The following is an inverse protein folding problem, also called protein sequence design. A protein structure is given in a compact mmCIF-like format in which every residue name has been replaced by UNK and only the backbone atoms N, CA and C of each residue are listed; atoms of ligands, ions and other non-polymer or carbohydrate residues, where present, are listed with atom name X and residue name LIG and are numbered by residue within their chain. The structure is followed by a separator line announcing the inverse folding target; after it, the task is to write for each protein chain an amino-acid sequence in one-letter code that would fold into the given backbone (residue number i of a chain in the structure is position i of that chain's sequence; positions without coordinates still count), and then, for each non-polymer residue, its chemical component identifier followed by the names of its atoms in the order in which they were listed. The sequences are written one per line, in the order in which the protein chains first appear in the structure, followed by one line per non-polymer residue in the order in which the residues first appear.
data_IF_218078096776
#
_entry.id   IF_218078096776
#
_cell.length_a   1.000
_cell.length_b   1.000
_cell.length_c   1.000
_cell.angle_alpha   90.00
_cell.angle_beta   90.00
_cell.angle_gamma   90.00
#
_symmetry.space_group_name_H-M   'P 1'
#
loop_
_entity.id
_entity.type
_entity.pdbx_description
1 polymer ?
#
# COMPACT_ATOMS: atom_id res chain seq x y z
N UNK A 1 -61.77 68.71 21.99
CA UNK A 1 -62.05 68.13 23.43
C UNK A 1 -62.20 66.43 23.33
N UNK A 2 -61.76 65.46 23.93
CA UNK A 2 -61.61 63.95 24.27
C UNK A 2 -61.91 63.41 23.14
N UNK A 3 -60.68 62.03 22.86
CA UNK A 3 -61.04 60.55 22.71
C UNK A 3 -61.99 59.95 22.26
N UNK A 4 -61.99 59.12 21.05
CA UNK A 4 -62.41 57.40 21.21
C UNK A 4 -61.95 56.58 19.97
N UNK A 5 -61.67 55.64 20.18
CA UNK A 5 -61.43 55.08 18.59
C UNK A 5 -62.29 53.74 18.55
N UNK A 6 -61.73 53.22 17.14
CA UNK A 6 -62.26 51.77 17.06
C UNK A 6 -63.16 51.64 15.33
N UNK A 7 -62.36 51.04 14.30
CA UNK A 7 -61.41 49.77 14.66
C UNK A 7 -61.13 49.73 13.02
N UNK A 8 -60.17 49.47 11.79
CA UNK A 8 -60.74 49.14 10.98
C UNK A 8 -59.60 47.82 11.16
N UNK A 9 -59.78 46.37 10.15
CA UNK A 9 -59.44 45.17 9.51
C UNK A 9 -58.65 45.84 8.53
N UNK A 10 -57.80 45.16 8.18
CA UNK A 10 -56.74 44.80 7.32
C UNK A 10 -55.80 43.77 7.42
N UNK A 11 -56.33 43.06 6.98
CA UNK A 11 -55.58 41.58 6.29
C UNK A 11 -54.34 41.65 5.21
N UNK A 12 -53.37 41.58 6.71
CA UNK A 12 -51.51 40.68 6.22
C UNK A 12 -51.40 39.48 5.86
N UNK A 13 -51.00 39.28 4.41
CA UNK A 13 -50.83 38.24 4.02
C UNK A 13 -49.75 37.91 4.72
N UNK A 14 -49.45 36.55 4.70
CA UNK A 14 -48.07 36.16 5.08
C UNK A 14 -47.62 34.86 4.53
N UNK A 15 -46.69 35.87 3.45
CA UNK A 15 -45.89 34.71 2.74
C UNK A 15 -44.97 34.54 3.47
N UNK A 16 -44.94 32.95 3.70
CA UNK A 16 -43.81 32.01 4.26
C UNK A 16 -43.27 32.02 3.58
N UNK A 17 -41.77 32.44 3.20
CA UNK A 17 -40.73 31.72 2.75
C UNK A 17 -39.97 30.44 3.73
N UNK A 18 -40.45 29.32 3.17
CA UNK A 18 -39.94 28.20 3.56
C UNK A 18 -38.03 28.39 2.85
N UNK A 19 -37.31 28.53 4.06
CA UNK A 19 -35.85 27.85 3.45
C UNK A 19 -35.75 26.51 3.81
N UNK A 20 -35.23 26.35 2.32
CA UNK A 20 -34.91 24.93 1.85
C UNK A 20 -34.00 24.00 3.42
N UNK A 21 -34.86 23.01 3.73
CA UNK A 21 -33.49 22.57 5.30
C UNK A 21 -32.30 21.99 3.93
N UNK A 22 -30.97 22.28 4.52
CA UNK A 22 -29.91 21.93 4.23
C UNK A 22 -29.62 20.54 5.13
N UNK A 23 -30.23 19.64 4.73
CA UNK A 23 -29.61 18.43 5.57
C UNK A 23 -28.18 18.23 4.97
N UNK A 24 -27.51 18.18 5.72
CA UNK A 24 -26.12 18.09 5.85
C UNK A 24 -26.35 16.83 5.91
N UNK A 25 -25.41 15.83 5.23
CA UNK A 25 -25.20 14.51 5.31
C UNK A 25 -24.79 14.00 7.13
N UNK A 26 -25.29 14.00 7.73
CA UNK A 26 -25.15 13.15 9.46
C UNK A 26 -23.93 12.29 8.92
N UNK A 27 -22.77 12.94 9.12
CA UNK A 27 -21.35 12.55 9.34
C UNK A 27 -21.57 11.62 10.59
N UNK A 28 -21.56 10.50 10.38
CA UNK A 28 -21.15 9.26 11.39
C UNK A 28 -19.74 9.12 11.46
N UNK A 29 -19.43 10.21 12.00
CA UNK A 29 -17.87 10.26 12.50
C UNK A 29 -17.52 8.93 13.18
N UNK A 30 -17.13 8.07 12.81
CA UNK A 30 -16.52 6.64 13.44
C UNK A 30 -15.54 7.83 14.78
N UNK A 31 -15.43 6.99 15.62
CA UNK A 31 -15.01 7.54 17.33
C UNK A 31 -13.35 7.58 16.94
N UNK A 32 -12.71 7.15 16.26
CA UNK A 32 -11.43 6.82 15.74
C UNK A 32 -10.72 7.33 14.53
N UNK A 33 -10.24 8.34 15.14
CA UNK A 33 -9.06 9.15 14.03
C UNK A 33 -7.99 8.60 13.06
N UNK A 34 -8.63 7.28 12.00
CA UNK A 34 -7.86 7.19 11.52
C UNK A 34 -7.80 7.15 10.01
N UNK A 35 -8.13 8.62 9.38
CA UNK A 35 -8.82 9.44 8.52
C UNK A 35 -6.53 9.72 7.71
N UNK A 36 -6.40 9.36 6.71
CA UNK A 36 -5.60 10.05 6.44
C UNK A 36 -5.27 11.48 5.49
N UNK A 37 -4.12 12.26 5.43
CA UNK A 37 -4.63 13.19 4.78
C UNK A 37 -4.18 13.27 3.21
N UNK A 38 -4.52 15.17 3.08
CA UNK A 38 -4.64 14.88 1.47
C UNK A 38 -3.30 15.02 1.01
N UNK A 39 -2.10 15.48 2.02
CA UNK A 39 -0.83 14.78 1.17
C UNK A 39 -0.48 13.79 1.21
N UNK A 40 -0.60 12.81 2.10
CA UNK A 40 -0.02 11.35 2.29
C UNK A 40 -0.98 10.91 1.12
N UNK A 41 -2.19 11.15 0.59
CA UNK A 41 -3.49 10.31 -0.61
C UNK A 41 -2.49 10.82 -1.74
N UNK A 42 -2.03 11.97 -2.18
CA UNK A 42 -1.53 12.51 -3.34
C UNK A 42 -0.23 11.85 -3.24
N UNK A 43 0.57 11.95 -2.27
CA UNK A 43 2.00 10.88 -2.53
C UNK A 43 2.15 9.24 -2.74
N UNK A 44 0.84 8.83 -2.17
CA UNK A 44 0.22 7.70 -2.15
C UNK A 44 -0.06 7.29 -3.80
N UNK A 45 -0.77 7.91 -4.51
CA UNK A 45 -1.02 7.74 -5.81
C UNK A 45 0.16 8.37 -7.05
N UNK A 46 0.86 9.29 -6.38
CA UNK A 46 1.95 9.88 -7.60
C UNK A 46 2.77 8.20 -7.52
N UNK A 47 3.12 7.57 -6.13
CA UNK A 47 4.04 6.26 -5.87
C UNK A 47 3.12 5.06 -6.76
N UNK A 48 2.20 5.31 -7.00
CA UNK A 48 1.50 4.08 -7.60
C UNK A 48 1.56 4.22 -8.80
N UNK A 49 1.79 5.35 -10.10
CA UNK A 49 2.07 5.72 -10.96
C UNK A 49 3.85 5.33 -11.14
N UNK A 50 4.52 5.90 -10.32
CA UNK A 50 5.86 6.03 -10.24
C UNK A 50 6.34 4.44 -10.06
N UNK A 51 5.91 3.65 -9.42
CA UNK A 51 5.88 1.97 -9.21
C UNK A 51 5.04 1.27 -10.78
N UNK A 52 4.22 1.46 -11.06
CA UNK A 52 3.83 1.22 -12.46
C UNK A 52 4.52 1.40 -13.64
N UNK A 53 5.64 2.42 -13.52
CA UNK A 53 6.36 2.32 -14.73
C UNK A 53 7.76 1.48 -14.82
N UNK A 54 8.27 0.62 -13.23
CA UNK A 54 8.95 -0.55 -13.11
C UNK A 54 8.52 -1.43 -14.09
N UNK A 55 7.56 -1.81 -14.43
CA UNK A 55 6.61 -2.60 -15.58
C UNK A 55 7.11 -2.36 -17.22
N UNK A 56 7.60 -1.23 -16.95
CA UNK A 56 8.61 -0.97 -18.21
C UNK A 56 10.24 -1.49 -18.50
N UNK A 57 10.50 -1.87 -17.45
CA UNK A 57 12.11 -2.53 -17.29
C UNK A 57 11.67 -4.14 -18.17
N UNK A 58 13.12 -4.09 -18.40
CA UNK A 58 13.29 -5.38 -19.16
C UNK A 58 12.39 -5.26 -20.55
N UNK A 59 11.96 -4.88 -20.66
CA UNK A 59 11.32 -4.86 -22.50
C UNK A 59 12.14 -4.39 -23.63
N UNK A 60 12.56 -5.14 -24.35
CA UNK A 60 13.35 -4.47 -25.20
C UNK A 60 12.90 -4.35 -26.51
N UNK A 61 13.66 -2.46 -26.40
CA UNK A 61 13.06 -1.43 -27.35
C UNK A 61 12.21 -0.60 -27.13
N UNK A 62 11.22 -1.31 -25.63
CA UNK A 62 10.13 -0.01 -25.17
C UNK A 62 10.62 0.26 -23.57
N UNK A 63 11.93 -0.49 -23.00
CA UNK A 63 12.30 -0.01 -21.88
C UNK A 63 12.45 1.36 -21.49
N UNK A 64 12.45 1.78 -20.38
CA UNK A 64 12.93 3.09 -19.55
C UNK A 64 14.56 3.17 -20.08
N UNK A 65 14.47 4.89 -20.67
CA UNK A 65 15.72 5.54 -21.42
C UNK A 65 16.19 6.77 -21.17
N UNK A 66 17.40 7.28 -20.90
CA UNK A 66 17.68 8.37 -20.33
C UNK A 66 16.99 9.26 -21.08
N UNK A 67 16.67 10.89 -20.89
CA UNK A 67 16.31 11.54 -19.30
C UNK A 67 15.77 10.31 -18.43
N UNK A 68 14.62 10.37 -18.64
CA UNK A 68 13.27 9.26 -18.00
C UNK A 68 12.07 9.26 -19.01
N UNK A 69 12.39 8.33 -20.18
CA UNK A 69 11.43 7.95 -21.30
C UNK A 69 10.99 6.67 -21.13
N UNK A 70 9.80 6.44 -21.01
CA UNK A 70 9.49 5.19 -21.61
C UNK A 70 7.70 5.16 -22.51
N UNK A 71 7.18 4.02 -22.59
CA UNK A 71 6.13 3.96 -23.37
C UNK A 71 4.94 4.09 -22.43
N UNK A 72 5.29 3.92 -20.81
CA UNK A 72 4.02 4.11 -19.73
C UNK A 72 3.98 5.63 -19.48
N UNK A 73 3.96 6.13 -18.46
CA UNK A 73 4.07 7.17 -17.52
C UNK A 73 4.92 7.97 -17.48
N UNK A 74 6.17 7.71 -18.03
CA UNK A 74 7.45 8.72 -17.82
C UNK A 74 7.09 10.15 -18.25
N UNK A 75 5.93 10.70 -19.08
CA UNK A 75 6.36 12.04 -19.38
C UNK A 75 5.54 13.01 -18.50
N UNK A 76 4.66 12.11 -17.32
CA UNK A 76 4.08 12.92 -16.07
C UNK A 76 5.27 13.30 -15.16
N UNK A 77 6.82 13.00 -15.56
CA UNK A 77 7.58 13.29 -14.39
C UNK A 77 8.63 13.60 -15.33
N UNK A 78 8.48 15.14 -15.23
CA UNK A 78 9.29 15.76 -16.42
C UNK A 78 10.81 16.06 -15.69
N UNK A 79 10.38 16.36 -14.15
CA UNK A 79 11.45 16.34 -13.39
C UNK A 79 12.76 15.31 -12.96
N UNK A 80 12.32 14.03 -13.32
CA UNK A 80 12.79 12.69 -13.67
C UNK A 80 13.86 12.68 -14.14
N UNK A 81 15.19 11.63 -13.40
CA UNK A 81 16.46 11.41 -14.06
C UNK A 81 16.75 10.06 -13.72
N UNK A 82 16.85 9.05 -15.25
CA UNK A 82 17.09 7.68 -15.15
C UNK A 82 18.66 7.13 -14.59
N UNK A 83 19.15 6.71 -13.35
CA UNK A 83 20.22 7.00 -12.63
C UNK A 83 20.74 5.18 -13.76
N UNK A 84 20.20 4.40 -13.15
CA UNK A 84 20.14 3.31 -13.92
C UNK A 84 18.94 1.90 -13.85
N UNK A 85 18.49 1.24 -14.98
CA UNK A 85 17.46 -0.24 -14.53
C UNK A 85 18.41 -0.94 -14.23
N UNK A 86 17.82 -2.06 -13.81
CA UNK A 86 18.18 -3.63 -13.32
C UNK A 86 17.05 -4.50 -13.95
N UNK A 87 17.60 -5.60 -14.56
CA UNK A 87 16.67 -7.06 -14.69
C UNK A 87 17.76 -8.25 -14.44
N UNK A 88 17.69 -9.12 -13.39
CA UNK A 88 18.27 -10.18 -13.02
C UNK A 88 18.09 -11.75 -13.59
N UNK A 89 17.37 -11.48 -14.23
CA UNK A 89 16.79 -12.72 -15.43
C UNK A 89 15.33 -13.18 -15.55
N UNK A 90 15.37 -14.78 -15.55
CA UNK A 90 13.93 -15.06 -15.87
C UNK A 90 13.19 -16.64 -14.94
N UNK A 91 13.91 -16.28 -13.42
CA UNK A 91 13.78 -17.30 -12.13
C UNK A 91 13.38 -16.70 -11.07
N UNK A 92 12.71 -17.70 -10.04
CA UNK A 92 12.34 -17.05 -8.65
C UNK A 92 13.02 -16.24 -8.13
N UNK A 93 14.11 -15.80 -8.29
CA UNK A 93 15.08 -14.99 -7.78
C UNK A 93 15.13 -13.34 -8.52
N UNK A 94 14.08 -13.08 -9.62
CA UNK A 94 13.99 -11.95 -10.35
C UNK A 94 13.74 -10.95 -9.34
N UNK A 95 14.35 -9.96 -10.10
CA UNK A 95 14.55 -8.62 -9.41
C UNK A 95 14.77 -8.06 -10.67
N UNK A 96 13.50 -6.59 -10.38
CA UNK A 96 13.58 -6.01 -11.78
C UNK A 96 13.19 -4.30 -11.22
N UNK A 97 13.57 -3.08 -11.88
CA UNK A 97 13.36 -1.80 -11.32
C UNK A 97 14.59 -1.01 -11.90
N UNK A 98 13.94 0.14 -11.29
CA UNK A 98 15.10 1.25 -11.57
C UNK A 98 15.31 2.50 -10.69
N UNK A 99 16.75 2.83 -10.86
CA UNK A 99 16.72 4.09 -9.90
C UNK A 99 16.85 5.39 -10.59
N UNK A 100 16.01 6.64 -9.92
CA UNK A 100 15.80 7.58 -10.58
C UNK A 100 15.87 8.77 -9.36
N UNK A 101 16.18 9.62 -10.06
CA UNK A 101 16.31 11.20 -9.61
C UNK A 101 14.76 11.91 -9.64
N UNK A 102 14.30 12.32 -8.57
CA UNK A 102 13.21 13.70 -9.06
C UNK A 102 14.47 15.00 -8.56
N UNK A 103 14.31 15.98 -9.34
CA UNK A 103 14.73 17.25 -9.25
C UNK A 103 13.78 18.15 -8.93
N UNK A 104 12.42 17.89 -8.59
CA UNK A 104 11.72 18.55 -7.86
C UNK A 104 12.18 19.57 -6.89
N UNK A 105 11.35 20.97 -6.72
CA UNK A 105 11.42 22.10 -5.94
C UNK A 105 11.38 21.46 -4.80
N UNK A 106 10.21 20.91 -4.67
CA UNK A 106 9.12 20.94 -3.28
C UNK A 106 9.85 19.18 -2.63
N UNK A 107 10.15 18.60 -3.56
CA UNK A 107 10.35 17.21 -3.15
C UNK A 107 11.51 16.53 -3.74
N UNK A 108 13.17 16.99 -3.77
CA UNK A 108 13.41 16.13 -4.03
C UNK A 108 14.27 14.94 -3.66
N UNK A 109 14.41 13.78 -4.60
CA UNK A 109 14.30 12.79 -3.74
C UNK A 109 15.02 11.79 -4.67
N UNK A 110 15.86 10.48 -4.04
CA UNK A 110 16.23 9.12 -5.16
C UNK A 110 15.44 8.25 -4.68
N UNK A 111 14.61 7.97 -5.66
CA UNK A 111 13.74 7.03 -6.24
C UNK A 111 14.06 5.51 -6.08
N UNK A 112 14.22 3.86 -5.52
CA UNK A 112 14.34 3.03 -6.05
C UNK A 112 13.49 2.37 -6.08
N UNK A 113 12.55 1.94 -7.49
CA UNK A 113 11.64 1.63 -7.78
C UNK A 113 11.81 -0.21 -8.13
N UNK A 114 10.94 -1.09 -7.53
CA UNK A 114 10.64 -2.38 -7.46
C UNK A 114 9.70 -3.03 -8.13
N UNK A 115 9.73 -3.91 -9.35
CA UNK A 115 8.64 -4.50 -10.20
C UNK A 115 8.09 -5.98 -9.62
N UNK A 116 6.96 -5.91 -9.46
CA UNK A 116 6.65 -7.33 -9.04
C UNK A 116 6.84 -8.37 -10.16
N UNK A 117 6.17 -9.65 -10.31
CA UNK A 117 6.22 -10.43 -11.29
C UNK A 117 4.93 -10.49 -12.62
N UNK A 118 5.52 -10.56 -13.81
CA UNK A 118 4.42 -10.62 -14.82
C UNK A 118 3.43 -11.61 -14.64
N UNK A 119 3.75 -12.89 -14.12
CA UNK A 119 2.72 -13.99 -14.15
C UNK A 119 2.79 -14.00 -12.50
N UNK A 120 1.94 -12.90 -11.91
CA UNK A 120 1.43 -12.76 -10.61
C UNK A 120 0.96 -14.30 -9.72
N UNK A 121 0.15 -14.63 -10.89
CA UNK A 121 -0.80 -15.92 -10.68
C UNK A 121 0.26 -17.34 -10.49
N UNK A 122 1.09 -17.43 -10.77
CA UNK A 122 2.24 -17.91 -11.19
C UNK A 122 2.71 -18.04 -9.82
N UNK A 123 3.17 -16.80 -9.68
CA UNK A 123 4.27 -16.13 -8.42
C UNK A 123 3.20 -16.56 -6.89
N UNK A 124 1.88 -16.50 -7.02
CA UNK A 124 0.88 -16.66 -5.97
C UNK A 124 0.63 -18.48 -5.70
N UNK A 125 0.87 -19.01 -6.31
CA UNK A 125 0.70 -20.53 -6.16
C UNK A 125 1.92 -20.93 -6.06
N UNK A 126 3.53 -20.34 -6.49
CA UNK A 126 4.81 -20.80 -6.34
C UNK A 126 5.33 -19.43 -5.20
N UNK A 127 4.83 -19.18 -4.43
CA UNK A 127 5.40 -18.70 -3.00
C UNK A 127 5.71 -19.70 -2.21
N UNK A 128 6.79 -20.42 -2.87
CA UNK A 128 7.05 -21.60 -2.59
C UNK A 128 7.71 -21.38 -0.70
N UNK A 129 6.90 -21.95 -0.06
CA UNK A 129 6.73 -21.76 1.61
C UNK A 129 7.60 -22.17 2.16
N UNK A 130 9.04 -22.12 1.60
CA UNK A 130 9.75 -22.37 2.51
C UNK A 130 10.86 -20.98 3.15
N UNK A 131 10.82 -21.15 4.55
CA UNK A 131 11.39 -20.02 5.04
C UNK A 131 12.79 -20.41 5.91
N UNK A 132 13.52 -19.48 5.43
CA UNK A 132 14.93 -19.14 5.42
C UNK A 132 15.41 -18.28 6.44
N UNK A 133 16.43 -18.29 7.45
CA UNK A 133 16.78 -17.53 8.78
C UNK A 133 17.24 -16.29 7.82
N UNK A 134 16.75 -14.99 8.61
CA UNK A 134 17.03 -13.66 8.03
C UNK A 134 18.35 -13.39 8.79
N UNK A 135 19.28 -12.65 8.50
CA UNK A 135 20.54 -11.96 8.28
C UNK A 135 20.52 -10.70 9.06
N UNK A 136 20.06 -9.77 9.52
CA UNK A 136 20.23 -8.21 9.10
C UNK A 136 21.04 -7.80 9.00
N UNK A 137 22.04 -6.50 7.94
CA UNK A 137 22.83 -5.98 7.62
C UNK A 137 22.99 -5.08 8.84
N UNK A 138 24.46 -4.63 9.36
CA UNK A 138 25.46 -5.95 9.05
C UNK A 138 25.30 -7.36 9.82
N UNK A 139 25.90 -7.81 9.01
CA UNK A 139 25.84 -9.27 9.58
C UNK A 139 26.52 -9.77 10.75
N UNK A 140 26.31 -10.90 11.37
CA UNK A 140 26.87 -10.62 12.61
C UNK A 140 28.62 -10.40 12.58
N UNK A 141 29.05 -9.63 13.52
CA UNK A 141 29.62 -9.65 14.01
C UNK A 141 31.21 -10.95 13.72
N UNK A 142 30.73 -12.06 14.35
CA UNK A 142 31.33 -12.93 14.78
C UNK A 142 32.02 -13.50 13.54
N UNK A 143 31.57 -13.15 12.50
CA UNK A 143 31.62 -13.76 10.89
C UNK A 143 33.28 -12.88 10.44
N UNK A 144 33.36 -11.53 10.82
CA UNK A 144 34.24 -10.80 10.94
C UNK A 144 35.80 -10.68 11.55
N UNK A 145 36.43 -11.44 11.34
CA UNK A 145 37.71 -11.15 12.33
C UNK A 145 38.61 -9.93 11.68
N UNK A 146 38.51 -8.87 13.50
CA UNK A 146 39.56 -8.01 13.60
C UNK A 146 39.70 -6.80 12.70
N UNK A 147 38.71 -6.02 12.78
CA UNK A 147 39.17 -3.99 12.83
C UNK A 147 39.08 -3.37 13.61
N UNK A 148 39.34 -3.01 14.85
CA UNK A 148 39.43 -2.18 15.74
C UNK A 148 38.63 -0.70 15.61
N UNK A 149 37.52 -1.08 16.20
CA UNK A 149 36.79 0.13 16.66
C UNK A 149 35.79 0.06 17.71
N UNK A 150 35.75 0.16 18.81
CA UNK A 150 34.62 0.00 19.66
C UNK A 150 33.68 1.26 19.87
N UNK A 151 32.56 0.54 18.92
CA UNK A 151 31.14 1.33 19.17
C UNK A 151 30.02 0.30 18.95
N UNK A 152 30.15 0.15 20.59
CA UNK A 152 28.82 -0.67 20.73
C UNK A 152 27.55 -0.29 20.26
N UNK A 153 27.62 -0.57 19.24
CA UNK A 153 26.27 -0.29 18.48
C UNK A 153 24.72 -0.96 19.00
N UNK A 154 23.92 -0.65 19.71
CA UNK A 154 23.07 -1.03 19.81
C UNK A 154 21.87 -1.52 18.34
N UNK A 155 22.36 -1.81 17.30
CA UNK A 155 21.64 -2.38 16.39
C UNK A 155 20.96 -3.47 17.12
N UNK A 156 19.44 -3.76 16.67
CA UNK A 156 18.72 -4.32 17.20
C UNK A 156 18.72 -5.27 16.80
N UNK A 157 18.92 -6.82 17.42
CA UNK A 157 19.37 -8.09 16.44
C UNK A 157 17.75 -8.97 16.50
N UNK A 158 17.86 -9.64 14.88
CA UNK A 158 16.84 -10.33 14.50
C UNK A 158 16.77 -11.59 15.30
N UNK A 159 16.39 -11.79 16.49
CA UNK A 159 16.71 -13.48 17.12
C UNK A 159 15.04 -13.96 16.56
N UNK A 160 15.91 -15.15 15.67
CA UNK A 160 14.85 -16.05 15.71
C UNK A 160 13.63 -15.47 14.19
N UNK A 161 14.10 -14.71 13.25
CA UNK A 161 13.90 -14.39 12.47
C UNK A 161 13.94 -15.02 11.04
N UNK A 162 12.28 -15.25 10.64
CA UNK A 162 12.68 -16.36 9.51
C UNK A 162 12.15 -15.46 8.31
N UNK A 163 12.47 -15.52 7.05
CA UNK A 163 11.79 -14.86 5.78
C UNK A 163 11.71 -15.73 4.68
N UNK A 164 10.58 -15.51 4.11
CA UNK A 164 10.75 -15.50 2.43
C UNK A 164 12.08 -16.43 1.96
N UNK A 165 12.36 -17.75 1.32
CA UNK A 165 13.48 -17.61 0.95
C UNK A 165 13.59 -17.21 -0.30
N UNK A 166 12.70 -17.10 -1.54
CA UNK A 166 12.55 -15.65 -2.95
C UNK A 166 12.49 -14.39 -2.39
N UNK A 167 12.41 -13.81 -1.42
CA UNK A 167 11.97 -12.59 -1.56
C UNK A 167 13.10 -12.47 -0.66
N UNK A 168 14.38 -12.89 -0.54
CA UNK A 168 15.36 -12.39 0.34
C UNK A 168 16.62 -13.11 -0.67
N UNK A 169 16.34 -13.57 -1.74
CA UNK A 169 17.02 -14.11 -2.68
C UNK A 169 16.89 -13.14 -3.82
N UNK A 170 15.63 -12.68 -4.11
CA UNK A 170 15.74 -11.26 -4.84
C UNK A 170 16.67 -10.17 -4.58
N UNK A 171 16.21 -9.93 -3.23
CA UNK A 171 17.17 -9.03 -2.51
C UNK A 171 18.45 -8.85 -3.06
N UNK A 172 18.71 -10.08 -2.20
CA UNK A 172 20.62 -10.04 -2.33
C UNK A 172 21.10 -10.44 -3.98
N UNK A 173 19.76 -10.44 -5.03
CA UNK A 173 20.63 -10.55 -6.15
C UNK A 173 20.49 -8.60 -6.75
N UNK A 174 19.32 -8.36 -6.75
CA UNK A 174 19.05 -6.85 -6.24
C UNK A 174 19.98 -5.58 -5.80
N UNK A 175 20.54 -6.28 -4.84
CA UNK A 175 21.39 -5.20 -3.91
C UNK A 175 22.82 -5.28 -4.29
N UNK A 176 23.19 -6.66 -4.80
CA UNK A 176 24.85 -7.04 -5.72
C UNK A 176 24.64 -5.79 -6.98
N UNK A 177 23.16 -5.44 -7.39
CA UNK A 177 23.45 -4.61 -8.93
C UNK A 177 23.29 -3.33 -8.64
N UNK A 178 22.64 -2.73 -7.64
CA UNK A 178 22.46 -1.40 -7.50
C UNK A 178 23.03 -0.73 -6.24
N UNK A 179 23.35 -1.54 -5.27
CA UNK A 179 24.22 -0.90 -4.03
C UNK A 179 25.54 0.03 -4.34
N UNK A 180 26.48 -0.43 -5.58
CA UNK A 180 27.14 0.53 -6.04
C UNK A 180 26.71 1.59 -6.79
N UNK A 181 25.97 1.98 -7.21
CA UNK A 181 25.34 2.63 -8.00
C UNK A 181 24.31 3.89 -7.21
N UNK A 182 23.83 2.87 -6.19
CA UNK A 182 23.02 3.88 -5.49
C UNK A 182 23.86 4.39 -4.17
N UNK A 183 24.90 3.91 -3.74
CA UNK A 183 26.19 4.58 -3.03
C UNK A 183 26.58 5.79 -3.52
N UNK A 184 27.29 5.73 -4.58
CA UNK A 184 27.54 6.59 -5.85
C UNK A 184 26.44 7.94 -5.68
N UNK A 185 25.08 7.55 -5.77
CA UNK A 185 24.18 8.28 -6.16
C UNK A 185 23.86 9.38 -4.83
N UNK A 186 23.82 8.90 -3.63
CA UNK A 186 23.61 9.05 -2.47
C UNK A 186 24.69 9.97 -2.26
N UNK A 187 26.03 9.76 -2.56
CA UNK A 187 26.80 10.55 -2.11
C UNK A 187 27.27 11.74 -3.11
N UNK A 188 26.33 12.26 -4.20
CA UNK A 188 26.36 12.82 -5.27
C UNK A 188 25.16 13.87 -4.73
N UNK A 189 24.18 13.48 -3.82
CA UNK A 189 23.21 14.12 -4.04
C UNK A 189 22.62 13.71 -2.06
N UNK A 190 23.21 14.30 -1.27
CA UNK A 190 23.55 13.71 0.35
C UNK A 190 22.22 14.72 0.71
N UNK A 191 21.01 15.63 0.07
CA UNK A 191 20.29 16.12 1.08
C UNK A 191 19.12 16.00 -0.28
N UNK A 192 19.18 14.96 -0.97
CA UNK A 192 18.01 14.27 -1.40
C UNK A 192 17.58 13.04 -0.65
N UNK A 193 15.89 13.15 -0.04
CA UNK A 193 15.51 11.89 0.56
C UNK A 193 15.70 10.80 -0.10
N UNK A 194 15.86 9.34 0.61
CA UNK A 194 15.83 8.26 -0.02
C UNK A 194 13.79 7.57 -0.11
N UNK A 195 13.78 7.00 -1.24
CA UNK A 195 12.06 6.75 -1.50
C UNK A 195 12.54 5.59 -1.80
N UNK A 196 11.88 4.05 -1.75
CA UNK A 196 11.57 2.84 -1.89
C UNK A 196 10.08 2.67 -2.32
N UNK A 197 10.10 2.32 -3.63
CA UNK A 197 8.31 1.96 -3.61
C UNK A 197 8.43 0.25 -4.78
N UNK A 198 7.84 -0.15 -3.94
CA UNK A 198 7.32 -1.47 -4.74
C UNK A 198 5.89 -1.96 -4.62
N UNK A 199 5.55 -3.24 -5.55
CA UNK A 199 4.33 -3.86 -5.77
C UNK A 199 4.08 -5.44 -6.00
N UNK A 200 3.47 -5.79 -5.40
CA UNK A 200 3.38 -7.03 -5.69
C UNK A 200 4.43 -7.53 -4.87
N UNK A 201 5.63 -8.95 -5.21
CA UNK A 201 6.85 -8.91 -5.30
C UNK A 201 7.88 -8.33 -4.84
N UNK A 202 7.58 -6.92 -5.96
CA UNK A 202 8.55 -5.88 -5.31
C UNK A 202 8.27 -5.23 -4.66
N UNK A 203 6.96 -4.85 -3.88
CA UNK A 203 7.00 -4.34 -2.80
C UNK A 203 7.86 -5.47 -1.36
N UNK A 204 7.53 -6.61 -1.48
CA UNK A 204 8.49 -7.15 -0.45
C UNK A 204 9.98 -7.35 -1.10
N UNK A 205 10.55 -7.03 -1.81
CA UNK A 205 11.66 -6.61 -2.18
C UNK A 205 12.56 -5.50 -1.47
N UNK A 206 11.04 -4.35 -1.55
CA UNK A 206 11.44 -2.57 -0.85
C UNK A 206 11.42 -3.02 0.53
N UNK A 207 10.93 -3.80 1.01
CA UNK A 207 10.93 -4.30 2.67
C UNK A 207 11.76 -4.42 3.09
N UNK A 208 12.80 -5.75 2.30
CA UNK A 208 13.46 -5.73 2.70
C UNK A 208 14.99 -5.24 1.96
N UNK A 209 14.98 -4.31 1.13
CA UNK A 209 15.94 -3.89 0.96
C UNK A 209 15.46 -2.10 2.24
N UNK A 210 14.46 -2.19 2.45
CA UNK A 210 14.47 -0.71 3.19
C UNK A 210 15.32 -0.68 4.70
N UNK A 211 14.84 -2.48 5.12
CA UNK A 211 15.69 -2.85 6.05
C UNK A 211 17.35 -2.32 5.90
N UNK A 212 17.95 -3.30 5.32
CA UNK A 212 19.26 -2.43 4.69
C UNK A 212 19.64 -1.63 4.66
N UNK A 213 18.99 -0.67 3.59
CA UNK A 213 19.18 0.60 3.47
C UNK A 213 18.96 1.32 4.77
N UNK A 214 17.87 1.06 5.90
CA UNK A 214 18.02 1.61 7.16
C UNK A 214 19.07 1.71 7.89
N UNK A 215 19.56 -0.14 7.93
CA UNK A 215 21.06 0.17 8.90
C UNK A 215 21.74 0.19 8.56
N UNK A 216 21.99 0.94 7.08
CA UNK A 216 23.11 1.64 6.70
C UNK A 216 23.31 3.46 7.03
N UNK A 217 22.05 3.50 7.78
CA UNK A 217 21.83 4.81 8.16
C UNK A 217 21.47 5.84 7.19
N UNK A 218 20.78 5.62 5.86
CA UNK A 218 20.05 6.31 4.61
C UNK A 218 18.90 6.56 5.27
N UNK A 219 18.32 6.20 5.72
CA UNK A 219 16.79 6.39 6.57
C UNK A 219 15.79 6.57 5.10
N UNK A 220 15.23 5.20 4.77
CA UNK A 220 14.45 5.52 3.79
C UNK A 220 13.01 6.08 4.06
N UNK A 221 12.31 6.25 3.30
CA UNK A 221 10.83 5.88 3.32
C UNK A 221 10.53 4.84 2.10
N UNK A 222 9.57 3.82 2.97
CA UNK A 222 9.29 3.10 1.91
C UNK A 222 7.72 2.44 1.28
N UNK A 223 7.38 2.98 0.45
CA UNK A 223 5.68 2.35 0.19
C UNK A 223 5.58 1.30 -0.62
N UNK A 224 4.95 0.36 -0.36
CA UNK A 224 4.51 -0.76 -0.98
C UNK A 224 3.55 -0.95 -1.43
N UNK A 225 2.70 -1.46 -2.35
CA UNK A 225 1.27 -1.88 -2.82
C UNK A 225 1.27 -3.45 -2.65
N UNK A 226 0.12 -3.75 -2.38
CA UNK A 226 0.07 -5.30 -2.17
C UNK A 226 1.11 -6.02 -1.55
N UNK A 227 2.04 -5.17 -0.72
CA UNK A 227 3.22 -6.59 -0.56
C UNK A 227 2.35 -7.94 0.51
N UNK A 228 3.25 -9.08 -0.05
CA UNK A 228 3.08 -10.18 0.71
C UNK A 228 3.96 -10.44 2.30
N UNK A 229 3.14 -11.27 3.10
CA UNK A 229 3.17 -11.47 4.05
C UNK A 229 5.33 -11.85 4.56
N UNK A 230 6.25 -11.32 4.62
CA UNK A 230 7.39 -11.41 4.42
C UNK A 230 7.70 -12.44 5.01
N UNK A 231 7.56 -12.64 6.29
CA UNK A 231 8.42 -13.64 7.29
C UNK A 231 7.57 -14.08 8.37
N UNK A 232 8.06 -14.46 9.35
CA UNK A 232 7.29 -15.21 10.81
C UNK A 232 7.19 -13.55 11.71
N UNK A 233 6.75 -13.82 12.70
CA UNK A 233 6.46 -12.76 13.97
C UNK A 233 7.94 -11.87 15.05
N UNK A 234 8.81 -12.71 14.23
CA UNK A 234 10.53 -12.08 14.73
C UNK A 234 10.59 -11.12 14.05
N UNK A 235 10.58 -11.56 12.38
CA UNK A 235 11.00 -10.75 11.65
C UNK A 235 9.92 -9.71 11.52
N UNK A 236 8.84 -9.74 11.70
CA UNK A 236 7.83 -8.35 11.75
C UNK A 236 7.96 -7.35 13.04
N UNK A 237 7.92 -8.19 14.22
CA UNK A 237 8.26 -6.94 15.55
C UNK A 237 9.81 -6.60 15.04
N UNK A 238 10.87 -6.96 14.29
CA UNK A 238 12.13 -6.27 14.10
C UNK A 238 12.03 -5.26 13.13
N UNK A 239 11.05 -5.48 11.96
CA UNK A 239 10.73 -4.63 11.20
C UNK A 239 9.99 -3.53 11.69
N UNK A 240 8.72 -3.53 12.90
CA UNK A 240 7.92 -2.41 13.35
C UNK A 240 8.99 -1.82 14.25
N UNK A 241 9.77 -2.39 14.99
CA UNK A 241 11.28 -1.34 15.82
C UNK A 241 11.89 -0.76 14.96
N UNK A 242 12.06 -1.24 13.70
CA UNK A 242 13.35 -0.37 12.72
C UNK A 242 12.37 0.98 12.29
N UNK A 243 11.05 0.64 12.26
CA UNK A 243 10.25 2.10 11.36
C UNK A 243 9.55 2.66 12.43
N UNK A 244 9.62 2.19 13.90
CA UNK A 244 8.51 2.44 14.49
C UNK A 244 7.32 2.54 14.15
N UNK A 245 6.55 1.48 13.95
CA UNK A 245 5.39 0.92 13.20
C UNK A 245 3.98 0.51 14.76
N UNK A 246 4.44 -0.04 15.92
CA UNK A 246 4.36 -0.18 16.94
C UNK A 246 3.60 1.47 17.58
N UNK A 247 4.08 2.50 17.07
CA UNK A 247 3.43 3.83 17.72
C UNK A 247 1.82 3.82 16.88
N UNK A 248 1.68 3.02 15.78
CA UNK A 248 0.21 2.49 15.56
C UNK A 248 -1.06 2.22 16.18
N UNK A 249 -0.65 1.60 17.73
CA UNK A 249 -1.54 1.27 18.36
C UNK A 249 -2.24 1.97 19.56
N UNK A 250 -3.52 1.36 19.56
CA UNK A 250 -5.11 2.16 19.95
C UNK A 250 -5.14 3.23 20.66
N UNK A 251 -4.00 3.86 21.04
CA UNK A 251 -3.91 5.14 22.31
C UNK A 251 -2.79 6.37 21.37
N UNK A 252 -2.70 6.15 20.45
CA UNK A 252 -1.76 7.13 19.93
C UNK A 252 -2.60 7.64 18.68
N UNK A 253 -3.23 6.96 17.99
CA UNK A 253 -4.06 7.95 17.20
C UNK A 253 -4.88 9.20 17.91
N UNK A 254 -4.60 9.85 18.85
CA UNK A 254 -4.92 11.39 19.10
C UNK A 254 -3.88 12.21 17.94
N UNK A 255 -4.88 13.18 18.33
CA UNK A 255 -4.65 14.58 17.30
C UNK A 255 -3.16 15.13 17.13
N UNK A 256 -2.06 14.14 17.84
CA UNK A 256 -0.85 14.35 17.42
C UNK A 256 0.24 13.14 16.64
N UNK A 257 -0.70 12.59 15.76
CA UNK A 257 -0.26 11.45 14.71
C UNK A 257 0.61 12.55 13.85
N UNK A 258 1.68 12.45 13.40
CA UNK A 258 2.83 13.30 12.71
C UNK A 258 2.85 12.25 11.19
N UNK A 259 1.71 12.09 10.02
CA UNK A 259 1.82 10.81 9.40
C UNK A 259 3.11 11.58 8.57
N UNK A 260 3.49 12.31 8.27
CA UNK A 260 5.37 12.83 7.97
C UNK A 260 6.37 11.81 8.52
N UNK A 261 6.35 11.36 9.55
CA UNK A 261 6.89 10.51 10.80
C UNK A 261 6.85 9.17 9.95
N UNK A 262 6.07 9.13 9.24
CA UNK A 262 5.85 7.33 8.61
C UNK A 262 6.57 7.69 7.66
N UNK A 263 7.73 6.14 7.83
CA UNK A 263 8.82 5.83 7.23
C UNK A 263 8.41 4.37 6.15
N UNK A 264 7.59 3.93 6.95
CA UNK A 264 7.07 2.61 6.26
C UNK A 264 5.55 2.75 6.39
N UNK A 265 4.85 2.29 5.13
CA UNK A 265 3.95 2.88 4.35
C UNK A 265 3.01 1.61 3.65
N UNK A 266 2.71 0.60 4.22
CA UNK A 266 2.02 -0.85 3.25
C UNK A 266 0.53 -0.62 3.15
N UNK A 267 0.11 -0.18 1.80
CA UNK A 267 -0.76 0.28 0.71
C UNK A 267 -1.46 -1.56 0.46
N UNK A 268 -2.38 -1.68 1.37
CA UNK A 268 -3.54 -3.21 0.81
C UNK A 268 -4.86 -2.61 0.27
N UNK A 269 -5.22 -2.93 -0.56
CA UNK A 269 -6.68 -2.93 -0.90
C UNK A 269 -7.65 -4.00 -0.45
N UNK A 270 -8.71 -3.53 -0.85
CA UNK A 270 -10.42 -4.44 -0.12
C UNK A 270 -9.76 -5.81 -1.54
N UNK A 271 -10.21 -7.26 -1.20
CA UNK A 271 -9.99 -8.46 -1.80
C UNK A 271 -8.65 -8.95 -2.49
N UNK A 272 -7.80 -8.15 -2.11
CA UNK A 272 -6.41 -8.59 -2.91
C UNK A 272 -5.89 -9.74 -1.85
N UNK A 273 -5.92 -10.43 -2.33
CA UNK A 273 -5.41 -12.08 -2.01
C UNK A 273 -3.72 -12.01 -1.70
N UNK A 274 -2.85 -10.99 -2.34
CA UNK A 274 -1.86 -11.08 -2.20
C UNK A 274 -0.85 -10.56 -0.51
N UNK A 275 -1.18 -9.74 0.16
CA UNK A 275 -1.10 -9.30 1.51
C UNK A 275 -1.59 -10.64 2.47
N UNK A 276 -2.61 -11.54 2.24
CA UNK A 276 -2.67 -12.40 2.95
C UNK A 276 -1.86 -13.99 2.08
N UNK A 277 -0.71 -13.84 2.05
CA UNK A 277 0.04 -14.75 1.39
C UNK A 277 1.78 -14.38 1.98
N UNK A 278 2.67 -15.47 2.23
CA UNK A 278 1.92 -17.08 2.40
C UNK A 278 1.32 -17.03 3.81
N UNK A 279 0.79 -18.38 3.56
CA UNK A 279 -0.42 -18.65 4.58
C UNK A 279 -0.34 -18.74 6.11
N UNK A 280 -1.17 -18.21 6.94
CA UNK A 280 -0.51 -17.74 8.34
C UNK A 280 -0.60 -18.99 8.99
N UNK A 281 -0.97 -20.04 8.87
CA UNK A 281 -0.91 -21.82 9.00
C UNK A 281 0.40 -22.11 8.79
N UNK A 282 1.39 -21.48 7.74
CA UNK A 282 2.81 -21.80 8.00
C UNK A 282 4.07 -20.88 8.71
N UNK A 283 3.08 -20.46 9.04
CA UNK A 283 4.21 -19.16 10.20
C UNK A 283 4.09 -17.76 10.07
N UNK A 284 3.63 -17.68 8.64
CA UNK A 284 4.20 -16.04 8.44
C UNK A 284 3.12 -15.22 8.90
N UNK A 285 3.22 -13.97 9.24
CA UNK A 285 2.51 -12.99 9.57
C UNK A 285 1.95 -11.51 9.03
N UNK A 286 1.65 -10.61 9.15
CA UNK A 286 1.53 -9.49 8.49
C UNK A 286 2.21 -8.47 9.50
N UNK A 287 3.25 -7.46 8.99
CA UNK A 287 3.47 -6.60 9.96
C UNK A 287 2.64 -5.12 9.85
N UNK A 288 2.79 -4.51 11.29
CA UNK A 288 2.04 -2.84 11.15
C UNK A 288 2.36 -1.84 9.85
N UNK A 289 1.81 -0.83 10.23
CA UNK A 289 1.54 0.16 8.91
C UNK A 289 0.89 -0.01 7.94
N UNK A 290 -0.51 -0.74 7.80
CA UNK A 290 -1.26 -0.79 7.07
C UNK A 290 -1.85 0.85 6.66
N UNK A 291 -2.16 0.61 5.30
CA UNK A 291 -3.23 1.91 4.88
C UNK A 291 -4.07 1.38 3.56
N UNK A 292 -5.10 1.12 4.22
CA UNK A 292 -6.28 0.32 3.93
C UNK A 292 -7.07 0.91 3.29
N UNK A 293 -7.34 0.44 1.41
CA UNK A 293 -8.07 1.14 0.67
C UNK A 293 -9.79 0.29 0.38
N UNK A 294 -10.38 0.44 1.24
CA UNK A 294 -11.94 0.19 1.25
C UNK A 294 -12.69 0.03 0.22
N UNK A 295 -12.81 1.24 -0.87
CA UNK A 295 -13.23 0.74 -2.02
C UNK A 295 -13.01 -0.07 -3.29
N UNK A 296 -13.81 -0.72 -3.35
CA UNK A 296 -12.92 -2.12 -4.65
C UNK A 296 -13.29 -1.65 -6.06
N UNK A 297 -13.25 0.01 -6.51
CA UNK A 297 -13.69 0.61 -8.01
C UNK A 297 -12.68 1.28 -7.66
N UNK A 298 -12.13 1.37 -9.08
CA UNK A 298 -11.02 2.58 -9.49
C UNK A 298 -12.16 3.97 -9.76
N UNK A 299 -11.64 5.08 -9.20
CA UNK A 299 -10.49 5.46 -8.41
C UNK A 299 -10.81 5.17 -7.04
N UNK A 300 -10.07 5.45 -5.88
CA UNK A 300 -10.61 5.54 -4.60
C UNK A 300 -10.50 7.18 -4.51
N UNK A 301 -11.07 7.83 -3.35
CA UNK A 301 -10.88 9.22 -2.95
C UNK A 301 -10.44 8.71 -1.31
N UNK A 302 -10.32 10.03 -1.19
CA UNK A 302 -9.34 9.98 0.54
C UNK A 302 -10.27 9.72 1.59
N UNK A 303 -11.25 9.36 1.40
CA UNK A 303 -12.41 8.90 2.27
C UNK A 303 -12.19 7.25 2.20
N UNK A 304 -11.64 7.13 1.30
CA UNK A 304 -12.02 5.09 1.40
C UNK A 304 -10.65 4.46 1.53
N UNK A 305 -9.78 5.72 2.10
CA UNK A 305 -8.42 5.22 2.66
C UNK A 305 -8.40 5.29 4.44
N UNK A 306 -8.01 3.81 5.20
CA UNK A 306 -7.98 4.24 6.53
C UNK A 306 -6.69 4.08 7.17
N UNK A 307 -6.11 4.27 7.96
CA UNK A 307 -4.60 3.80 8.67
C UNK A 307 -5.70 2.81 9.56
N UNK A 308 -4.94 1.67 9.67
CA UNK A 308 -4.95 -0.07 10.22
C UNK A 308 -3.96 0.25 11.41
N UNK A 309 -4.31 -0.38 12.69
CA UNK A 309 -4.47 -0.50 14.29
C UNK A 309 -3.19 -1.67 14.53
N UNK A 310 -1.78 -1.79 14.31
CA UNK A 310 -0.96 -2.98 14.86
C UNK A 310 -0.89 -3.98 13.43
N UNK A 311 -0.88 -5.06 13.40
CA UNK A 311 0.06 -5.77 12.35
C UNK A 311 -1.61 -6.97 11.64
N UNK A 312 -2.28 -7.06 12.94
CA UNK A 312 -3.81 -7.97 11.69
C UNK A 312 -4.90 -6.92 12.41
N UNK A 313 -5.47 -5.67 12.28
CA UNK A 313 -6.71 -4.96 12.22
C UNK A 313 -7.72 -5.74 11.29
N UNK A 314 -8.53 -6.17 12.27
CA UNK A 314 -10.05 -7.21 11.74
C UNK A 314 -11.38 -6.45 10.61
N UNK A 315 -10.66 -4.34 10.74
CA UNK A 315 -11.44 -3.42 10.00
C UNK A 315 -10.75 -3.70 8.80
N UNK A 316 -9.58 -4.00 8.50
CA UNK A 316 -8.55 -3.86 7.86
C UNK A 316 -8.83 -5.24 6.48
N UNK A 317 -7.26 -5.13 5.91
CA UNK A 317 -7.02 -6.20 5.12
C UNK A 317 -7.09 -8.20 5.93
N UNK A 318 -6.29 -8.13 6.96
CA UNK A 318 -6.88 -9.25 7.82
C UNK A 318 -8.21 -9.39 8.29
N UNK A 319 -9.41 -8.39 8.55
CA UNK A 319 -9.98 -9.04 8.68
C UNK A 319 -10.93 -9.93 7.52
N UNK A 320 -9.84 -10.14 6.28
CA UNK A 320 -11.10 -10.70 4.62
C UNK A 320 -9.86 -12.21 4.73
N UNK A 321 -9.29 -12.51 6.53
CA UNK A 321 -8.02 -13.65 6.52
C UNK A 321 -9.11 -14.97 7.29
N UNK A 322 -9.66 -15.68 6.22
CA UNK A 322 -10.83 -16.63 7.28
C UNK A 322 -10.18 -17.33 8.34
N UNK A 323 -9.29 -17.10 8.68
CA UNK A 323 -8.11 -18.12 9.69
C UNK A 323 -8.06 -17.37 10.62
N UNK A 324 -8.51 -15.94 10.65
CA UNK A 324 -8.49 -14.99 11.58
C UNK A 324 -9.67 -14.40 12.00
N UNK A 325 -11.19 -15.04 11.46
CA UNK A 325 -12.53 -14.96 11.77
C UNK A 325 -12.61 -15.44 13.13
N UNK A 326 -13.34 -15.25 13.84
CA UNK A 326 -13.96 -15.31 15.13
C UNK A 326 -14.61 -16.22 15.00
N UNK A 327 -14.51 -17.58 16.31
CA UNK A 327 -15.45 -18.80 16.45
C UNK A 327 -17.15 -18.30 15.87
N UNK A 328 -17.62 -17.06 16.51
CA UNK A 328 -18.77 -16.35 16.27
C UNK A 328 -19.07 -16.45 14.73
N UNK A 329 -18.21 -16.39 13.78
CA UNK A 329 -18.29 -16.57 12.63
C UNK A 329 -18.63 -17.74 12.08
N UNK A 330 -17.53 -18.98 12.72
CA UNK A 330 -17.55 -20.18 11.74
C UNK A 330 -18.69 -21.11 12.61
N UNK A 331 -19.37 -20.72 13.30
CA UNK A 331 -20.90 -21.30 14.11
C UNK A 331 -22.12 -20.65 13.38
N UNK A 332 -22.03 -19.25 12.65
CA UNK A 332 -22.87 -18.61 11.74
C UNK A 332 -22.83 -19.32 10.61
N UNK A 333 -21.55 -19.89 10.00
CA UNK A 333 -21.03 -20.29 8.68
C UNK A 333 -21.97 -22.00 8.59
N UNK A 334 -21.31 -22.54 9.76
CA UNK A 334 -22.18 -23.57 9.90
C UNK A 334 -23.83 -23.75 9.95
N UNK A 335 -24.02 -22.97 11.21
CA UNK A 335 -25.46 -22.45 10.93
C UNK A 335 -26.40 -22.30 9.98
N UNK A 336 -25.76 -21.71 8.66
CA UNK A 336 -26.30 -21.17 7.30
C UNK A 336 -26.09 -22.43 6.37
N UNK A 337 -24.87 -23.05 6.39
CA UNK A 337 -24.68 -23.89 5.59
C UNK A 337 -25.34 -25.05 6.06
N UNK A 338 -25.79 -25.55 7.05
CA UNK A 338 -26.96 -26.70 7.69
C UNK A 338 -27.93 -26.41 6.91
N UNK A 339 -28.37 -25.06 7.21
CA UNK A 339 -29.53 -24.79 7.05
C UNK A 339 -29.91 -25.13 5.61
N UNK A 340 -29.00 -24.35 4.58
CA UNK A 340 -28.90 -24.86 2.98
C UNK A 340 -28.87 -26.14 2.41
N UNK A 341 -28.08 -27.00 3.39
CA UNK A 341 -28.06 -28.52 3.37
C UNK A 341 -29.67 -29.13 3.68
N UNK A 342 -30.27 -28.32 4.69
CA UNK A 342 -31.74 -29.21 4.89
C UNK A 342 -32.68 -28.40 3.79
N UNK A 343 -32.48 -27.45 3.46
CA UNK A 343 -33.66 -26.65 2.55
C UNK A 343 -33.12 -27.51 0.99
N UNK A 344 -32.22 -28.03 0.52
CA UNK A 344 -31.73 -29.04 -0.53
C UNK A 344 -31.93 -29.78 -0.34
N UNK A 345 -32.88 -30.73 0.90
CA UNK A 345 -33.76 -32.10 0.80
C UNK A 345 -35.17 -31.98 0.76
N UNK A 346 -35.72 -30.67 0.20
CA UNK A 346 -37.08 -30.57 0.04
C UNK A 346 -36.96 -29.64 -0.98
N UNK A 347 -37.53 -30.43 -2.37
CA UNK A 347 -38.18 -29.51 -3.63
C UNK A 347 -37.52 -29.22 -4.64
N UNK A 348 -38.03 -30.14 -5.84
CA UNK A 348 -38.29 -30.02 -6.87
C UNK A 348 -38.87 -28.97 -7.82
N UNK A 349 -38.25 -27.77 -8.54
CA UNK A 349 -39.33 -27.04 -10.09
C UNK A 349 -37.92 -25.88 -10.01
N UNK A 350 -37.63 -25.43 -10.97
CA UNK A 350 -36.97 -24.15 -11.98
C UNK A 350 -37.26 -22.82 -11.28
N UNK A 351 -36.61 -22.20 -10.58
CA UNK A 351 -36.67 -20.54 -10.50
C UNK A 351 -35.04 -19.94 -10.62
N UNK A 352 -34.54 -18.92 -11.08
CA UNK A 352 -33.29 -18.67 -11.21
C UNK A 352 -33.91 -17.87 -9.38
N UNK A 353 -33.17 -18.00 -8.42
CA UNK A 353 -33.05 -17.43 -7.48
C UNK A 353 -30.95 -17.18 -6.95
N UNK A 354 -30.98 -16.14 -6.95
CA UNK A 354 -29.17 -15.90 -6.67
C UNK A 354 -29.02 -16.45 -5.59
N UNK A 355 -28.58 -17.83 -5.09
CA UNK A 355 -28.54 -18.40 -4.19
C UNK A 355 -26.68 -17.19 -3.31
N UNK A 356 -26.95 -17.12 -2.49
CA UNK A 356 -25.56 -16.08 -1.88
C UNK A 356 -24.60 -17.07 -1.96
N UNK A 357 -23.67 -16.74 -3.23
CA UNK A 357 -22.63 -16.87 -2.76
C UNK A 357 -21.49 -17.23 -2.12
N UNK A 358 -21.29 -18.19 -1.52
CA UNK A 358 -20.10 -18.61 -0.63
C UNK A 358 -18.85 -17.21 -0.03
N UNK A 359 -18.69 -17.19 0.98
CA UNK A 359 -18.13 -16.45 1.03
C UNK A 359 -16.94 -16.92 1.14
N UNK A 360 -16.14 -16.73 0.09
CA UNK A 360 -14.48 -17.33 0.21
C UNK A 360 -13.57 -16.05 0.61
N UNK A 361 -12.36 -16.50 1.30
CA UNK A 361 -11.71 -15.50 2.06
C UNK A 361 -11.09 -14.95 0.97
N UNK A 362 -10.74 -13.65 0.78
CA UNK A 362 -10.08 -13.31 -0.50
C UNK A 362 -8.90 -13.84 -0.47
N UNK A 363 -8.17 -14.28 0.56
CA UNK A 363 -6.57 -14.94 0.05
C UNK A 363 -6.67 -16.31 -1.13
N UNK A 364 -8.36 -16.94 -1.09
CA UNK A 364 -8.64 -18.19 -2.07
C UNK A 364 -9.24 -17.76 -3.61
N UNK A 365 -9.74 -15.99 -3.39
CA UNK A 365 -9.99 -15.47 -5.11
C UNK A 365 -8.86 -14.74 -5.78
N UNK A 366 -8.73 -16.33 -6.53
CA UNK A 366 -7.79 -16.03 -7.43
C UNK A 366 -7.56 -15.24 -8.47
N UNK A 367 -8.64 -15.06 -9.20
CA UNK A 367 -9.34 -13.90 -9.96
C UNK A 367 -9.31 -12.66 -9.93
N UNK A 368 -8.86 -12.67 -8.41
CA UNK A 368 -8.69 -10.74 -7.52
C UNK A 368 -6.91 -10.32 -8.06
N UNK A 369 -5.98 -11.51 -8.42
CA UNK A 369 -4.55 -11.35 -8.68
C UNK A 369 -4.91 -10.25 -10.19
N UNK A 370 -5.81 -10.43 -10.99
CA UNK A 370 -5.99 -9.91 -12.35
C UNK A 370 -6.73 -8.45 -11.76
N UNK A 371 -7.41 -8.22 -10.77
CA UNK A 371 -8.13 -6.65 -10.35
C UNK A 371 -7.84 -6.21 -9.31
N UNK A 372 -8.27 -6.63 -8.19
CA UNK A 372 -7.88 -5.95 -6.66
C UNK A 372 -6.22 -6.19 -6.36
N UNK A 373 -5.49 -7.06 -6.89
CA UNK A 373 -4.19 -6.67 -6.66
C UNK A 373 -3.72 -5.73 -7.48
N UNK A 374 -4.35 -5.28 -8.16
CA UNK A 374 -3.29 -4.27 -9.27
C UNK A 374 -4.17 -2.83 -9.19
N UNK A 375 -5.33 -2.59 -8.47
CA UNK A 375 -6.22 -1.94 -8.62
C UNK A 375 -5.96 -0.87 -7.52
N UNK A 376 -4.70 -0.20 -7.39
CA UNK A 376 -3.81 0.28 -6.60
C UNK A 376 -4.16 2.01 -7.11
N UNK A 377 -5.01 2.69 -6.88
CA UNK A 377 -5.00 4.37 -7.87
C UNK A 377 -5.60 4.18 -8.79
N UNK A 378 -4.80 3.41 -9.80
CA UNK A 378 -4.80 3.39 -10.89
C UNK A 378 -4.38 1.62 -10.99
N UNK A 379 -4.65 0.82 -12.35
CA UNK A 379 -4.33 -0.22 -12.06
C UNK A 379 -2.48 -0.73 -13.26
N UNK A 380 -2.19 -1.11 -12.50
CA UNK A 380 -0.97 -1.61 -12.09
C UNK A 380 0.10 -2.44 -13.44
N UNK A 381 0.87 -2.62 -13.20
CA UNK A 381 1.20 -3.85 -13.80
C UNK A 381 1.20 -3.94 -15.37
N UNK A 382 1.26 -3.04 -16.20
CA UNK A 382 1.20 -2.74 -17.72
C UNK A 382 2.00 -1.44 -18.42
N UNK A 383 3.24 -1.90 -18.77
CA UNK A 383 3.42 -0.88 -19.74
C UNK A 383 2.87 -0.65 -21.16
N UNK A 384 2.48 0.59 -21.29
CA UNK A 384 1.67 0.94 -22.04
C UNK A 384 1.23 2.47 -22.25
N UNK A 385 0.97 2.97 -23.31
CA UNK A 385 1.27 4.55 -23.41
C UNK A 385 0.24 4.89 -22.44
N UNK A 386 0.52 5.48 -21.03
CA UNK A 386 -0.41 6.46 -20.02
C UNK A 386 -0.80 5.51 -19.10
N UNK A 387 -0.24 4.58 -19.17
CA UNK A 387 -0.60 3.50 -18.04
C UNK A 387 -1.86 2.47 -18.73
N UNK A 388 -2.69 2.03 -17.75
CA UNK A 388 -4.06 1.05 -18.25
C UNK A 388 -4.64 2.27 -19.34
N UNK A 389 -5.98 1.33 -20.17
CA UNK A 389 -6.34 2.34 -21.41
C UNK A 389 -7.51 2.70 -20.70
N UNK A 390 -8.33 1.94 -19.42
CA UNK A 390 -9.32 2.40 -18.57
C UNK A 390 -9.02 3.76 -18.39
N UNK A 391 -7.64 4.06 -18.23
CA UNK A 391 -7.60 5.11 -17.28
C UNK A 391 -7.07 7.01 -18.08
N UNK A 392 -6.66 6.02 -19.26
CA UNK A 392 -6.22 7.71 -20.04
C UNK A 392 -6.98 9.06 -19.71
N UNK A 393 -8.34 9.13 -19.95
CA UNK A 393 -8.92 10.23 -19.28
C UNK A 393 -8.97 10.56 -18.27
N UNK A 394 -8.55 10.26 -17.55
CA UNK A 394 -8.59 10.57 -15.48
C UNK A 394 -7.11 11.21 -15.40
N UNK A 395 -7.47 12.30 -14.69
CA UNK A 395 -6.57 13.33 -13.84
C UNK A 395 -6.01 12.90 -12.78
N UNK A 396 -4.58 12.96 -12.88
CA UNK A 396 -3.83 12.27 -10.86
C UNK A 396 -4.46 13.88 -9.94
N UNK A 397 -4.65 13.17 -8.59
CA UNK A 397 -5.17 14.10 -7.68
C UNK A 397 -4.46 14.81 -7.79
N UNK A 398 -4.98 16.43 -7.44
CA UNK A 398 -4.43 17.26 -7.60
C UNK A 398 -4.83 17.89 -6.25
N UNK A 399 -3.58 18.58 -5.24
CA UNK A 399 -3.54 18.87 -4.42
C UNK A 399 -4.51 20.75 -4.62
N UNK A 400 -5.21 21.16 -4.90
CA UNK A 400 -5.46 22.11 -5.18
C UNK A 400 -4.15 23.14 -5.34
N UNK A 401 -4.08 23.92 -5.60
CA UNK A 401 -2.85 25.07 -6.02
C UNK A 401 -3.85 25.98 -5.12
N UNK A 402 -3.53 25.78 -3.97
CA UNK A 402 -3.34 27.26 -3.04
C UNK A 402 -2.90 28.52 -3.78
N UNK A 403 -2.83 28.87 -4.86
CA UNK A 403 -2.42 30.05 -5.64
C UNK A 403 -3.24 30.83 -6.76
N UNK A 404 -4.45 31.09 -6.92
CA UNK A 404 -5.07 31.54 -7.56
C UNK A 404 -6.60 32.06 -6.70
N UNK A 405 -6.61 33.00 -6.25
CA UNK A 405 -7.03 33.78 -5.25
C UNK A 405 -6.88 35.41 -5.67
N UNK A 406 -6.24 36.13 -7.16
CA UNK A 406 -6.07 37.27 -7.10
C UNK A 406 -6.87 37.13 -8.75
N UNK A 407 -7.10 38.09 -8.97
CA UNK A 407 -7.98 38.77 -10.67
C UNK A 407 -9.36 37.80 -10.97
N UNK A 408 -10.58 38.04 -10.85
CA UNK A 408 -11.23 38.82 -11.90
C UNK A 408 -12.03 39.92 -10.79
#
# INVERSE_FOLDING_TARGET
MRFLLLSALSALSIVTSALPAQQAPLLRHAADNRTVSPELFADLEELARVVDISYCVGLTGIGISKPFKCLSRCSEFPDFELVKTWNTGQLMSDSCGYIALSHSQTNPRIIVAFRGTYSIANTVVDLSTVPQEYVPYPGDPESKASTSRGIDSETPRCNNCTVHTGFYSSWKVAASAILPDLEATIASYPDYALTLVGHSLGGAVAALAGLELDSRGWNPTITTFGEPRLGNSALNRYLDQRFNLLGSTREVWTSTFNERQLRYRRVTHIDDPVPLLPLTEWGYRMHAGEIYISKSSLTPEIQDLQHCVGDEDHRCIAGQDGSLSTDAKRDDLRAQVQQSVDDLAEEHELEKRDVGLWVVPSRYKLWQLFFSHRDYFWRLGLCVPGGDPWDWNRKPYALLDEEKQDSV
#
